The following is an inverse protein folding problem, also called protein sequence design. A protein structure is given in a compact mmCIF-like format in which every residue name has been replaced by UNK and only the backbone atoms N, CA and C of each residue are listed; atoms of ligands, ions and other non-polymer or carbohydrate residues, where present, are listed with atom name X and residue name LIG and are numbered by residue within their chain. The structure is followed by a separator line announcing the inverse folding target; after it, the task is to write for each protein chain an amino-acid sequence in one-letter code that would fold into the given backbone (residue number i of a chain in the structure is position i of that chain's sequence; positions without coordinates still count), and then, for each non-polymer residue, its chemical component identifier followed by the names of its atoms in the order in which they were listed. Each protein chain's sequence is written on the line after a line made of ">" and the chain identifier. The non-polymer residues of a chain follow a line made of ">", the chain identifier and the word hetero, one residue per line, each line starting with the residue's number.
data_IF_806230683683
#
_entry.id   IF_806230683683
#
_cell.length_a   1.000
_cell.length_b   1.000
_cell.length_c   1.000
_cell.angle_alpha   90.00
_cell.angle_beta   90.00
_cell.angle_gamma   90.00
#
_symmetry.space_group_name_H-M   'P 1'
#
loop_
_entity.id
_entity.type
_entity.pdbx_description
1 polymer ?
#
# COMPACT_ATOMS: atom_id res chain seq x y z
N UNK A 1 1.42 7.60 8.10
CA UNK A 1 0.19 7.00 8.55
C UNK A 1 1.29 6.19 9.81
N UNK A 2 1.76 4.52 9.29
CA UNK A 2 2.76 4.58 10.24
C UNK A 2 3.13 5.15 11.38
N UNK A 3 3.45 6.09 11.19
CA UNK A 3 3.89 7.09 12.71
C UNK A 3 3.23 7.70 13.16
N UNK A 4 1.68 7.77 13.15
CA UNK A 4 1.11 7.71 14.31
C UNK A 4 -0.27 8.76 13.36
N UNK A 5 -0.12 9.46 11.84
CA UNK A 5 -1.37 10.37 11.64
C UNK A 5 -2.40 9.51 11.65
N UNK A 6 -3.90 10.56 11.65
CA UNK A 6 -4.83 10.19 11.99
C UNK A 6 -5.60 10.86 10.50
N UNK A 7 -5.40 11.39 9.27
CA UNK A 7 -5.81 12.06 8.51
C UNK A 7 -6.80 12.88 8.49
N UNK A 8 -6.13 14.16 9.48
CA UNK A 8 -7.03 15.21 10.07
C UNK A 8 -6.96 15.96 8.82
N UNK A 9 -5.62 16.07 7.20
CA UNK A 9 -5.75 17.45 6.27
C UNK A 9 -5.42 18.61 6.91
N UNK A 10 -5.07 18.67 7.92
CA UNK A 10 -4.72 20.20 8.30
C UNK A 10 -2.99 20.73 8.03
N UNK A 11 -1.82 19.62 7.11
CA UNK A 11 -0.56 19.82 7.16
C UNK A 11 -0.30 21.10 6.84
N UNK A 12 -0.87 22.02 5.72
CA UNK A 12 -0.63 23.12 5.41
C UNK A 12 -0.76 24.12 6.79
N UNK A 13 -1.46 23.82 7.42
CA UNK A 13 -1.73 24.80 8.16
C UNK A 13 -0.22 24.90 9.77
N UNK A 14 0.85 24.02 9.72
CA UNK A 14 1.94 23.76 10.36
C UNK A 14 1.41 23.17 11.98
N UNK A 15 0.36 22.98 12.23
CA UNK A 15 -0.55 22.72 13.16
C UNK A 15 -0.80 20.96 13.44
N UNK A 16 0.29 20.54 12.90
CA UNK A 16 0.10 18.89 12.79
C UNK A 16 -0.34 18.71 13.94
N UNK A 17 -1.58 17.84 15.01
CA UNK A 17 -1.72 17.58 16.28
C UNK A 17 -0.66 16.53 16.64
N UNK A 18 -0.50 15.83 15.34
CA UNK A 18 1.06 14.44 15.88
C UNK A 18 2.27 14.54 15.73
N UNK A 19 2.80 16.42 15.34
CA UNK A 19 4.15 15.78 15.40
C UNK A 19 5.30 15.91 14.10
N UNK A 20 4.27 15.52 13.00
CA UNK A 20 4.24 14.94 11.75
C UNK A 20 4.78 15.91 10.79
N UNK A 21 3.67 16.98 10.58
CA UNK A 21 3.96 18.18 9.56
C UNK A 21 3.96 19.37 10.45
N UNK A 22 4.66 19.70 10.83
CA UNK A 22 5.15 21.21 11.79
C UNK A 22 6.56 21.62 12.26
N UNK A 23 6.62 22.57 12.05
CA UNK A 23 8.40 22.80 12.75
C UNK A 23 7.57 23.57 13.96
N UNK A 24 6.61 23.29 14.61
CA UNK A 24 6.28 24.51 15.86
C UNK A 24 7.03 23.59 17.20
N UNK A 25 8.22 23.52 17.84
CA UNK A 25 8.66 23.11 18.50
C UNK A 25 8.11 21.56 19.78
N UNK A 26 6.55 22.15 20.28
CA UNK A 26 5.80 21.93 21.26
C UNK A 26 4.66 20.70 20.07
N UNK A 27 4.86 20.97 19.48
CA UNK A 27 4.28 19.49 18.55
C UNK A 27 4.80 19.00 17.79
N UNK A 28 6.48 19.18 17.49
CA UNK A 28 7.01 18.54 17.35
C UNK A 28 7.78 17.12 18.59
N UNK A 29 7.69 17.53 19.06
CA UNK A 29 8.44 16.86 20.64
C UNK A 29 7.36 15.81 20.91
N UNK A 30 6.01 15.90 20.39
CA UNK A 30 4.96 14.61 20.07
C UNK A 30 5.28 13.49 19.36
N UNK A 31 6.17 13.58 18.49
CA UNK A 31 6.45 11.90 17.04
C UNK A 31 8.09 11.73 18.19
N UNK A 32 8.19 10.63 18.69
CA UNK A 32 9.48 9.65 18.85
C UNK A 32 9.64 9.43 17.51
N UNK A 33 10.81 9.57 17.36
CA UNK A 33 11.24 9.18 16.10
C UNK A 33 11.54 7.57 15.58
N UNK A 34 12.38 7.10 17.09
CA UNK A 34 12.51 5.69 17.62
C UNK A 34 11.37 4.77 17.46
N UNK A 35 10.12 5.01 18.12
CA UNK A 35 9.20 4.63 17.62
C UNK A 35 8.34 4.99 16.58
N UNK A 36 8.26 6.02 16.19
CA UNK A 36 8.09 5.91 14.45
C UNK A 36 8.71 5.46 13.76
N UNK A 37 10.57 4.78 13.47
CA UNK A 37 11.04 4.04 13.01
C UNK A 37 10.99 2.97 12.99
N UNK A 38 10.54 2.42 14.47
CA UNK A 38 10.01 0.94 14.86
C UNK A 38 8.69 0.45 14.01
N UNK A 39 7.51 1.65 13.99
CA UNK A 39 6.71 1.24 13.65
C UNK A 39 6.47 0.94 12.06
N UNK A 40 7.65 2.18 11.47
CA UNK A 40 7.44 1.91 9.83
C UNK A 40 8.41 0.60 9.37
N UNK A 41 9.22 0.01 10.25
CA UNK A 41 9.83 -0.98 9.82
C UNK A 41 9.24 -2.28 9.70
N UNK A 42 8.53 -2.36 11.06
CA UNK A 42 7.64 -2.90 11.04
C UNK A 42 6.15 -3.47 10.16
N UNK A 43 5.85 -2.49 9.39
CA UNK A 43 4.59 -1.67 8.27
C UNK A 43 5.70 -2.65 7.25
N UNK A 44 6.77 -2.18 6.71
CA UNK A 44 7.65 -2.83 5.64
C UNK A 44 7.47 -4.38 5.56
N UNK A 45 7.99 -4.50 7.27
CA UNK A 45 7.97 -6.00 7.21
C UNK A 45 7.12 -6.99 7.13
N UNK A 46 5.96 -6.62 7.23
CA UNK A 46 4.36 -7.18 7.03
C UNK A 46 4.00 -7.18 5.61
N UNK A 47 4.41 -5.97 4.83
CA UNK A 47 3.97 -6.29 3.59
C UNK A 47 5.07 -7.08 2.47
N UNK A 48 6.30 -7.09 3.02
CA UNK A 48 6.88 -7.89 2.56
C UNK A 48 6.77 -9.59 2.91
N UNK A 49 6.07 -9.74 3.81
CA UNK A 49 5.67 -10.90 3.97
C UNK A 49 4.01 -11.44 2.85
N UNK A 50 3.59 -10.42 3.12
CA UNK A 50 2.27 -10.12 2.30
C UNK A 50 2.66 -10.60 0.98
N UNK A 51 3.72 -9.99 0.22
CA UNK A 51 3.86 -9.69 -1.20
C UNK A 51 4.77 -11.34 -1.34
N UNK A 52 5.54 -11.66 -0.36
CA UNK A 52 5.58 -13.29 -0.52
C UNK A 52 5.02 -14.29 -0.64
N UNK A 53 4.12 -14.55 0.73
CA UNK A 53 2.86 -15.07 0.29
C UNK A 53 1.84 -15.04 -0.60
N UNK A 54 1.97 -13.76 -1.59
CA UNK A 54 1.17 -13.59 -3.30
C UNK A 54 2.17 -14.55 -3.94
N UNK A 55 3.36 -13.78 -4.07
CA UNK A 55 4.08 -14.53 -4.67
C UNK A 55 4.26 -16.33 -4.83
N UNK A 56 4.28 -16.94 -3.81
CA UNK A 56 4.41 -17.95 -3.24
C UNK A 56 2.83 -18.94 -3.98
N UNK A 57 1.88 -18.14 -3.68
CA UNK A 57 0.01 -18.81 -4.00
C UNK A 57 0.52 -18.48 -5.55
N UNK A 58 1.03 -18.06 -6.42
CA UNK A 58 1.33 -17.29 -7.70
C UNK A 58 2.31 -18.54 -8.03
N UNK A 59 2.84 -19.41 -7.48
CA UNK A 59 3.99 -20.03 -8.24
C UNK A 59 5.06 -19.38 -8.78
N UNK A 60 5.43 -17.98 -8.33
CA UNK A 60 6.65 -17.27 -8.90
C UNK A 60 7.55 -16.70 -7.82
N UNK A 61 8.90 -16.79 -8.10
CA UNK A 61 10.15 -17.06 -7.04
C UNK A 61 10.61 -14.97 -7.46
N UNK A 62 10.22 -14.11 -7.92
CA UNK A 62 10.52 -13.30 -8.37
C UNK A 62 9.57 -11.75 -8.79
N UNK A 63 9.54 -10.73 -7.80
CA UNK A 63 8.54 -9.65 -7.88
C UNK A 63 8.49 -9.06 -9.58
N UNK A 64 9.84 -9.39 -10.23
CA UNK A 64 9.60 -8.81 -11.93
C UNK A 64 8.98 -9.55 -12.81
N UNK A 65 9.21 -10.92 -12.16
CA UNK A 65 7.87 -12.02 -13.17
C UNK A 65 6.49 -12.01 -12.67
N UNK A 66 6.31 -10.86 -11.59
CA UNK A 66 4.81 -9.94 -11.18
C UNK A 66 4.47 -9.19 -12.21
N UNK A 67 5.49 -8.21 -12.20
CA UNK A 67 5.45 -6.76 -12.79
C UNK A 67 4.90 -6.47 -14.05
N UNK A 68 3.89 -5.86 -14.17
CA UNK A 68 3.43 -6.04 -15.67
C UNK A 68 2.44 -6.87 -16.35
N UNK A 69 2.45 -7.93 -15.71
CA UNK A 69 2.14 -9.31 -15.92
C UNK A 69 0.64 -9.38 -15.61
N UNK A 70 -0.16 -8.37 -17.22
CA UNK A 70 -1.16 -8.82 -17.32
C UNK A 70 -2.09 -9.93 -17.46
N UNK A 71 -1.32 -10.95 -17.93
CA UNK A 71 -1.49 -12.25 -17.72
C UNK A 71 -1.68 -13.15 -16.70
N UNK A 72 -1.76 -12.42 -15.58
CA UNK A 72 -2.08 -13.04 -14.05
C UNK A 72 -2.87 -12.21 -13.48
N UNK A 73 -3.51 -11.18 -14.33
CA UNK A 73 -5.14 -10.62 -13.90
C UNK A 73 -6.26 -10.85 -14.27
N UNK A 74 -7.09 -11.44 -13.73
CA UNK A 74 -8.54 -11.85 -14.03
C UNK A 74 -9.92 -10.66 -13.75
N UNK A 75 -10.46 -9.95 -14.56
CA UNK A 75 -11.56 -9.12 -14.88
C UNK A 75 -12.83 -10.04 -13.70
N UNK A 76 -13.70 -9.92 -13.12
CA UNK A 76 -14.60 -9.83 -12.06
C UNK A 76 -15.43 -8.89 -12.74
N UNK A 77 -16.84 -8.83 -13.56
CA UNK A 77 -18.23 -8.42 -13.58
C UNK A 77 -17.57 -7.32 -14.21
N UNK A 78 -16.61 -7.29 -15.17
CA UNK A 78 -16.27 -6.68 -16.30
C UNK A 78 -16.70 -6.50 -17.75
N UNK A 79 -17.31 -5.84 -18.22
CA UNK A 79 -17.85 -5.93 -19.60
C UNK A 79 -16.41 -5.82 -20.93
N UNK A 80 -17.05 -6.62 -22.27
CA UNK A 80 -15.97 -6.93 -22.86
C UNK A 80 -14.90 -5.87 -23.64
N UNK A 81 -15.54 -4.73 -23.37
CA UNK A 81 -14.68 -3.49 -24.32
C UNK A 81 -13.47 -3.20 -23.04
N UNK A 82 -14.12 -2.87 -21.87
CA UNK A 82 -13.43 -3.14 -20.59
C UNK A 82 -12.17 -3.81 -20.94
N UNK A 83 -12.54 -5.20 -20.15
CA UNK A 83 -11.67 -6.58 -20.55
C UNK A 83 -10.14 -6.21 -21.62
N UNK A 84 -11.05 -5.32 -23.08
CA UNK A 84 -9.91 -5.89 -24.16
C UNK A 84 -9.02 -4.26 -23.72
N UNK A 85 -9.84 -3.00 -23.43
CA UNK A 85 -8.98 -1.62 -23.19
C UNK A 85 -7.93 -2.12 -22.06
N UNK A 86 -8.10 -3.29 -20.86
CA UNK A 86 -7.09 -3.26 -19.94
C UNK A 86 -6.19 -4.61 -20.10
N UNK A 87 -6.73 -5.26 -20.96
CA UNK A 87 -5.70 -6.22 -21.97
C UNK A 87 -5.50 -7.29 -20.66
N UNK A 88 -6.57 -7.89 -20.28
CA UNK A 88 -6.68 -8.82 -18.89
C UNK A 88 -7.97 -10.17 -19.91
N UNK A 89 -8.01 -11.09 -18.92
CA UNK A 89 -8.78 -12.13 -19.30
C UNK A 89 -10.35 -11.89 -18.08
N UNK A 90 -11.50 -12.10 -18.47
CA UNK A 90 -12.36 -12.56 -17.95
C UNK A 90 -12.01 -14.06 -16.76
N UNK A 91 -12.07 -13.97 -15.41
CA UNK A 91 -12.21 -15.23 -14.34
C UNK A 91 -12.85 -16.40 -14.63
N UNK A 92 -13.73 -16.35 -16.04
CA UNK A 92 -14.87 -17.32 -15.40
C UNK A 92 -16.11 -16.63 -15.18
N UNK A 93 -17.63 -16.81 -15.20
CA UNK A 93 -18.31 -17.37 -15.11
C UNK A 93 -18.39 -18.06 -13.70
N UNK A 94 -18.56 -17.50 -12.31
CA UNK A 94 -18.69 -18.49 -11.35
C UNK A 94 -20.14 -19.01 -11.44
N UNK A 95 -20.13 -19.81 -11.32
CA UNK A 95 -21.41 -20.37 -10.88
C UNK A 95 -21.68 -20.50 -10.12
#
# INVERSE_FOLDING_TARGET
>A
IAMGCRLCQKCYTGNCSWGIATQRPELVSRLDPEIGAQRLCNLLNGWNHEIKEVLGSLGINAIESLRGSRERLRGIGLDEQTLKILGIKHAGIGQ
#
